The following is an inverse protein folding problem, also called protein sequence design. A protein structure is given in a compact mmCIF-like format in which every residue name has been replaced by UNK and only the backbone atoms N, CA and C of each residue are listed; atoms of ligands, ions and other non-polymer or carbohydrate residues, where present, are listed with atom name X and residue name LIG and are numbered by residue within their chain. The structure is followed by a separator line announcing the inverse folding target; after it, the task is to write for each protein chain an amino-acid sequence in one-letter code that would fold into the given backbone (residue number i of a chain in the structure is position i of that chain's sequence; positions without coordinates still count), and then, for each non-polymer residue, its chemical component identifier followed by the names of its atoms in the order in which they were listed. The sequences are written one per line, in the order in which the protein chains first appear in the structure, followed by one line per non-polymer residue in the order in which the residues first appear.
data_IF_534175708751
#
_entry.id   IF_534175708751
#
_cell.length_a   1.000
_cell.length_b   1.000
_cell.length_c   1.000
_cell.angle_alpha   90.00
_cell.angle_beta   90.00
_cell.angle_gamma   90.00
#
_symmetry.space_group_name_H-M   'P 1'
#
loop_
_entity.id
_entity.type
_entity.pdbx_description
1 polymer ?
#
# COMPACT_ATOMS: atom_id res chain seq x y z
N UNK A 1 27.60 28.70 -31.50
CA UNK A 1 27.25 27.13 -31.51
C UNK A 1 27.80 26.85 -30.45
N UNK A 2 26.17 25.94 -29.51
CA UNK A 2 26.19 25.76 -28.17
C UNK A 2 26.81 24.15 -27.85
N UNK A 3 27.29 23.86 -27.38
CA UNK A 3 27.19 22.35 -27.21
C UNK A 3 25.89 21.64 -26.37
N UNK A 4 25.81 20.85 -26.43
CA UNK A 4 24.84 19.73 -26.09
C UNK A 4 25.56 19.09 -25.10
N UNK A 5 25.14 19.56 -23.41
CA UNK A 5 25.90 19.02 -22.35
C UNK A 5 24.98 17.85 -22.24
N UNK A 6 25.63 16.74 -22.81
CA UNK A 6 25.13 15.49 -22.60
C UNK A 6 25.78 15.30 -21.10
N UNK A 7 24.54 15.54 -20.12
CA UNK A 7 24.80 15.35 -18.71
C UNK A 7 24.85 13.77 -18.85
N UNK A 8 25.64 12.88 -18.82
CA UNK A 8 25.18 11.58 -19.10
C UNK A 8 25.01 11.27 -17.46
N UNK A 9 23.78 11.24 -16.81
CA UNK A 9 23.35 10.84 -15.87
C UNK A 9 23.08 9.09 -15.78
N UNK A 10 23.76 8.70 -15.72
CA UNK A 10 24.47 6.98 -15.33
C UNK A 10 22.66 6.31 -14.90
N UNK A 11 22.07 5.93 -15.28
CA UNK A 11 21.04 5.22 -14.49
C UNK A 11 21.13 4.70 -13.22
N UNK A 12 21.95 4.60 -12.46
CA UNK A 12 22.74 4.17 -11.60
C UNK A 12 22.84 5.08 -10.49
N UNK A 13 22.68 6.41 -11.27
CA UNK A 13 23.36 7.88 -10.14
C UNK A 13 22.12 8.28 -8.98
N UNK A 14 20.89 7.49 -9.00
CA UNK A 14 20.09 7.88 -7.63
C UNK A 14 20.50 6.70 -6.58
N UNK A 15 21.06 5.12 -7.12
CA UNK A 15 21.57 4.81 -5.78
C UNK A 15 22.69 5.14 -4.87
N UNK A 16 23.50 6.40 -5.30
CA UNK A 16 24.83 7.16 -4.35
C UNK A 16 23.78 7.57 -3.27
N UNK A 17 22.61 8.18 -3.54
CA UNK A 17 22.14 8.66 -2.05
C UNK A 17 21.38 7.75 -1.28
N UNK A 18 22.60 7.92 0.01
CA UNK A 18 22.05 7.22 1.08
C UNK A 18 20.18 6.64 1.83
N UNK A 19 19.60 8.50 1.50
CA UNK A 19 18.37 8.25 1.60
C UNK A 19 17.68 7.89 0.82
N UNK A 20 18.01 8.13 -0.37
CA UNK A 20 17.05 7.14 -1.79
C UNK A 20 17.69 5.84 -1.85
N UNK A 21 18.42 4.89 -1.43
CA UNK A 21 18.71 3.76 -1.04
C UNK A 21 18.16 3.19 0.35
N UNK A 22 17.84 3.82 1.29
CA UNK A 22 17.01 2.92 2.29
C UNK A 22 15.55 2.89 1.65
N UNK A 23 14.62 3.91 1.32
CA UNK A 23 13.48 3.92 0.83
C UNK A 23 13.31 3.41 -0.24
N UNK A 24 13.90 3.01 -1.34
CA UNK A 24 14.22 2.20 -2.34
C UNK A 24 14.01 0.60 -1.56
N UNK A 25 14.80 0.28 -1.10
CA UNK A 25 15.19 -1.04 -0.25
C UNK A 25 13.86 -1.52 0.78
N UNK A 26 13.29 0.00 1.25
CA UNK A 26 11.98 -0.51 2.14
C UNK A 26 10.61 -0.57 1.54
N UNK A 27 10.78 -0.10 0.35
CA UNK A 27 9.20 -0.06 -0.31
C UNK A 27 9.57 -0.97 -1.24
N UNK A 28 10.49 -2.01 -1.71
CA UNK A 28 11.11 -3.02 -2.18
C UNK A 28 10.38 -4.19 -1.19
N UNK A 29 10.91 -4.05 0.31
CA UNK A 29 10.67 -4.64 1.34
C UNK A 29 9.40 -5.00 1.63
N UNK A 30 8.46 -3.42 1.62
CA UNK A 30 7.33 -3.61 2.03
C UNK A 30 6.32 -4.46 0.58
N UNK A 31 6.40 -3.89 -0.49
CA UNK A 31 6.13 -4.48 -1.39
C UNK A 31 5.62 -6.27 -1.62
N UNK A 32 6.89 -6.77 -1.23
CA UNK A 32 7.14 -8.29 -1.44
C UNK A 32 6.51 -8.61 -0.33
N UNK A 33 5.92 -7.97 0.95
CA UNK A 33 5.30 -8.25 2.22
C UNK A 33 3.96 -7.82 1.54
N UNK A 34 3.72 -7.08 0.84
CA UNK A 34 2.08 -6.99 0.41
C UNK A 34 1.68 -8.26 -0.72
N UNK A 35 2.83 -8.44 -1.32
CA UNK A 35 2.39 -9.18 -2.40
C UNK A 35 2.26 -10.89 -1.23
N UNK A 36 3.13 -11.37 -0.50
CA UNK A 36 3.01 -12.65 0.15
C UNK A 36 1.99 -12.41 1.05
N UNK A 37 1.41 -11.40 1.32
CA UNK A 37 -0.03 -11.27 2.48
C UNK A 37 -1.09 -11.49 1.23
N UNK A 38 -0.82 -11.09 -0.04
CA UNK A 38 -1.94 -11.51 -1.42
C UNK A 38 -2.42 -12.53 -1.01
N UNK A 39 -1.37 -13.10 -1.53
CA UNK A 39 -0.99 -14.50 -1.85
C UNK A 39 -1.03 -15.45 -0.55
N UNK A 40 -0.91 -15.12 0.54
CA UNK A 40 -1.35 -16.32 1.45
C UNK A 40 -2.71 -15.95 1.66
N UNK A 41 -3.41 -14.91 1.76
CA UNK A 41 -4.66 -14.57 1.96
C UNK A 41 -5.68 -15.30 0.82
N UNK A 42 -5.16 -15.58 -0.67
CA UNK A 42 -5.39 -16.16 -1.74
C UNK A 42 -5.60 -17.91 -1.17
N UNK A 43 -4.21 -18.19 -0.75
CA UNK A 43 -4.27 -19.51 -0.60
C UNK A 43 -4.79 -19.92 0.61
N UNK A 44 -5.11 -19.29 1.61
CA UNK A 44 -5.88 -19.72 3.08
C UNK A 44 -7.44 -19.46 2.61
N UNK A 45 -8.15 -18.66 1.42
CA UNK A 45 -9.18 -18.27 1.01
C UNK A 45 -9.81 -19.85 0.52
N UNK A 46 -8.25 -20.08 -0.41
CA UNK A 46 -8.74 -22.13 -0.93
C UNK A 46 -8.66 -22.89 0.30
N UNK A 47 -7.70 -22.59 1.61
CA UNK A 47 -7.81 -23.92 2.53
C UNK A 47 -9.14 -23.71 3.39
N UNK A 48 -9.57 -22.53 3.61
CA UNK A 48 -10.63 -22.42 4.31
C UNK A 48 -12.20 -22.65 3.76
N UNK A 49 -12.33 -22.78 2.57
CA UNK A 49 -14.27 -22.50 2.23
C UNK A 49 -14.22 -23.39 0.58
N UNK A 50 -15.52 -24.24 1.30
CA UNK A 50 -15.99 -24.93 -0.11
C UNK A 50 -16.86 -23.95 -1.36
N UNK A 51 -16.71 -23.11 -1.46
CA UNK A 51 -17.26 -22.28 -2.37
C UNK A 51 -16.40 -20.11 -2.68
N UNK A 52 -15.47 -20.64 -3.45
CA UNK A 52 -14.82 -19.28 -3.90
C UNK A 52 -15.81 -17.81 -4.60
N UNK A 53 -17.29 -18.18 -4.68
CA UNK A 53 -18.12 -17.15 -4.98
C UNK A 53 -18.09 -16.39 -3.43
N UNK A 54 -18.16 -16.56 -2.29
CA UNK A 54 -18.67 -15.79 -1.00
C UNK A 54 -17.16 -14.98 -0.92
N UNK A 55 -16.11 -15.14 -0.78
CA UNK A 55 -15.26 -14.46 -0.89
C UNK A 55 -14.83 -13.65 -2.19
N UNK A 56 -15.32 -13.56 -2.99
CA UNK A 56 -14.81 -12.69 -4.16
C UNK A 56 -15.69 -11.42 -3.81
N UNK A 57 -17.09 -12.15 -3.67
CA UNK A 57 -18.29 -10.92 -2.98
C UNK A 57 -18.12 -10.29 -2.04
N UNK A 58 -16.89 -10.78 -1.28
CA UNK A 58 -16.66 -10.09 0.42
C UNK A 58 -15.55 -8.79 -0.50
N UNK A 59 -14.35 -9.28 -1.40
CA UNK A 59 -13.41 -8.93 -1.78
C UNK A 59 -13.95 -7.81 -2.93
N UNK A 60 -15.37 -7.53 -3.53
CA UNK A 60 -16.28 -6.65 -4.44
C UNK A 60 -16.36 -5.85 -3.60
N UNK A 61 -16.98 -6.22 -2.40
CA UNK A 61 -17.61 -5.33 -1.33
C UNK A 61 -16.69 -4.34 -0.40
N UNK A 62 -15.42 -5.11 -0.67
CA UNK A 62 -14.46 -4.19 0.18
C UNK A 62 -13.86 -3.28 -0.76
N UNK A 63 -13.67 -3.12 -2.19
CA UNK A 63 -13.54 -2.62 -3.14
C UNK A 63 -14.50 -1.13 -3.37
N UNK A 64 -16.04 -1.70 -3.38
CA UNK A 64 -17.05 -0.52 -3.25
C UNK A 64 -16.50 0.80 -2.41
N UNK A 65 -16.52 0.76 -0.96
CA UNK A 65 -16.40 1.99 -0.30
C UNK A 65 -14.95 2.47 -0.82
N UNK A 66 -14.10 1.76 -0.98
CA UNK A 66 -12.71 2.70 -1.90
C UNK A 66 -12.91 3.57 -2.96
N UNK A 67 -13.74 3.00 -3.96
CA UNK A 67 -14.43 3.54 -5.22
C UNK A 67 -14.94 4.87 -5.15
N UNK A 68 -16.23 4.70 -4.18
CA UNK A 68 -16.71 5.65 -3.50
C UNK A 68 -16.25 6.88 -2.29
N UNK A 69 -15.51 6.75 -1.78
CA UNK A 69 -14.08 7.37 -0.93
C UNK A 69 -13.20 7.92 -1.76
N UNK A 70 -12.63 7.45 -2.76
CA UNK A 70 -11.82 7.78 -3.68
C UNK A 70 -11.82 9.12 -4.26
N UNK A 71 -12.71 9.89 -4.88
CA UNK A 71 -12.86 10.76 -5.12
C UNK A 71 -12.61 12.11 -3.89
N UNK A 72 -13.67 12.01 -2.47
CA UNK A 72 -13.47 12.80 -1.75
C UNK A 72 -12.17 13.05 -1.17
N UNK A 73 -11.56 11.63 -0.87
CA UNK A 73 -10.22 11.57 -0.46
C UNK A 73 -9.70 12.07 -0.76
N UNK A 74 -8.90 12.09 -2.38
CA UNK A 74 -8.07 12.53 -3.38
C UNK A 74 -8.27 14.02 -3.32
N UNK A 75 -9.39 14.51 -2.87
CA UNK A 75 -9.95 16.17 -2.78
C UNK A 75 -9.31 16.79 -1.60
N UNK A 76 -9.93 15.41 -0.74
CA UNK A 76 -8.65 15.70 1.08
C UNK A 76 -7.55 15.74 1.20
N UNK A 77 -6.92 14.49 0.69
CA UNK A 77 -5.19 14.23 0.27
C UNK A 77 -4.84 15.93 -0.01
N UNK A 78 -5.29 16.68 -1.33
CA UNK A 78 -4.86 18.20 -1.54
C UNK A 78 -4.79 18.79 -0.34
N UNK A 79 -5.32 19.08 0.67
CA UNK A 79 -5.15 19.66 1.76
C UNK A 79 -5.10 19.50 2.77
N UNK A 80 -4.54 18.36 2.86
CA UNK A 80 -4.20 17.85 4.17
C UNK A 80 -2.51 17.33 4.31
N UNK A 81 -1.81 17.83 5.20
CA UNK A 81 -0.25 17.42 5.37
C UNK A 81 -0.34 15.91 5.12
N UNK A 82 0.46 15.36 4.35
CA UNK A 82 0.53 14.25 4.46
C UNK A 82 1.17 13.32 5.39
N UNK A 83 1.73 13.90 6.18
CA UNK A 83 2.15 13.34 7.83
C UNK A 83 1.58 13.11 8.60
N UNK A 84 0.28 14.38 9.02
CA UNK A 84 -0.61 14.00 9.63
C UNK A 84 -2.11 12.70 9.41
N UNK A 85 -1.96 12.65 7.48
CA UNK A 85 -2.64 11.43 6.89
C UNK A 85 -2.18 10.10 7.34
N UNK A 86 -1.25 10.20 7.20
CA UNK A 86 -0.09 8.54 6.99
C UNK A 86 -0.69 8.17 8.95
N UNK A 87 -0.11 9.07 9.90
CA UNK A 87 -0.23 8.54 11.14
C UNK A 87 -2.14 8.28 11.44
N UNK A 88 -3.21 9.19 11.27
CA UNK A 88 -4.00 8.83 11.25
C UNK A 88 -4.20 7.63 10.41
N UNK A 89 -4.18 6.76 9.15
CA UNK A 89 -4.58 5.75 8.96
C UNK A 89 -3.78 4.91 9.54
N UNK A 90 -2.43 4.84 9.78
CA UNK A 90 -1.71 3.68 10.89
C UNK A 90 -2.07 3.32 11.81
N UNK A 91 -2.60 4.50 12.77
CA UNK A 91 -2.95 4.31 14.18
C UNK A 91 -4.97 3.74 14.17
N UNK A 92 -5.60 4.13 12.64
CA UNK A 92 -6.47 3.58 12.75
C UNK A 92 -6.88 1.86 12.38
N UNK A 93 -5.67 1.91 11.16
CA UNK A 93 -5.36 0.08 11.07
C UNK A 93 -4.53 -0.45 11.81
N UNK A 94 -4.04 -0.01 12.61
CA UNK A 94 -3.68 -0.80 14.33
C UNK A 94 -5.13 -0.93 15.26
N UNK A 95 -5.60 0.05 15.26
CA UNK A 95 -7.32 -0.05 16.35
C UNK A 95 -7.87 -0.87 16.03
N UNK A 96 -8.16 -1.01 14.31
CA UNK A 96 -8.62 -2.50 13.96
C UNK A 96 -8.79 -3.56 13.82
N UNK A 97 -7.37 -3.92 13.71
CA UNK A 97 -6.47 -5.48 14.18
C UNK A 97 -6.47 -5.16 15.61
N UNK A 98 -6.65 -4.42 16.29
CA UNK A 98 -6.56 -4.65 17.91
C UNK A 98 -8.13 -4.86 18.27
N UNK A 99 -8.90 -4.62 17.47
CA UNK A 99 -10.27 -4.39 17.90
C UNK A 99 -10.43 -6.56 17.32
N UNK A 100 -10.37 -6.18 16.24
CA UNK A 100 -10.77 -7.77 15.68
C UNK A 100 -10.00 -8.96 16.33
N UNK A 101 -8.33 -8.80 16.96
CA UNK A 101 -8.08 -9.40 17.79
C UNK A 101 -8.65 -9.94 19.15
N UNK A 102 -9.20 -8.72 19.77
CA UNK A 102 -10.20 -8.58 20.49
C UNK A 102 -11.11 -9.52 20.70
N UNK A 103 -11.56 -9.21 20.05
CA UNK A 103 -13.17 -10.41 19.14
C UNK A 103 -12.92 -11.77 18.68
N UNK A 104 -11.67 -12.12 18.43
CA UNK A 104 -11.38 -13.32 18.17
C UNK A 104 -10.94 -14.35 19.28
N UNK A 105 -10.47 -13.96 20.26
CA UNK A 105 -9.89 -14.64 21.23
C UNK A 105 -10.73 -14.16 22.43
#
# INVERSE_FOLDING_TARGET
MVEPHHTDTSPWSPFSYPVFRSLWIATVASNIGTWMQSVGAAWLMTSLSKSAVMVALVQAASMLPMFILSLPAGALADFVDRRRLLLVTQTWMLAAAAILWALTF
#
